data_IF_964013025350
#
_entry.id   IF_964013025350
#
_cell.length_a   1.000
_cell.length_b   1.000
_cell.length_c   1.000
_cell.angle_alpha   90.00
_cell.angle_beta   90.00
_cell.angle_gamma   90.00
#
_symmetry.space_group_name_H-M   'P 1'
#
loop_
_entity.id
_entity.type
_entity.pdbx_description
1 polymer ?
#
# COMPACT_ATOMS: atom_id res chain seq x y z
N UNK A 1 -7.03 14.78 -60.20
CA UNK A 1 -7.22 13.84 -58.63
C UNK A 1 -6.26 12.54 -58.40
N UNK A 2 -5.48 12.24 -59.76
CA UNK A 2 -4.49 10.71 -59.20
C UNK A 2 -3.20 11.04 -58.85
N UNK A 3 -3.02 12.45 -58.56
CA UNK A 3 -1.82 12.72 -57.88
C UNK A 3 -2.08 13.08 -56.24
N UNK A 4 -3.22 13.50 -55.95
CA UNK A 4 -3.46 13.56 -54.41
C UNK A 4 -3.47 11.82 -53.98
N UNK A 5 -3.77 11.24 -54.63
CA UNK A 5 -3.86 10.06 -53.85
C UNK A 5 -2.36 9.19 -53.87
N UNK A 6 -1.28 9.62 -54.42
CA UNK A 6 -0.05 8.62 -54.39
C UNK A 6 0.50 9.87 -52.99
N UNK A 7 0.41 11.20 -52.78
CA UNK A 7 1.17 11.62 -51.87
C UNK A 7 0.52 10.83 -50.38
N UNK A 8 -1.10 10.92 -50.29
CA UNK A 8 -1.91 10.17 -49.19
C UNK A 8 -0.79 8.83 -48.94
N UNK A 9 -0.62 7.90 -49.74
CA UNK A 9 0.24 6.78 -49.52
C UNK A 9 1.29 6.79 -49.06
N UNK A 10 2.42 7.57 -49.01
CA UNK A 10 3.59 7.73 -48.75
C UNK A 10 3.56 8.48 -47.37
N UNK A 11 2.83 8.89 -46.74
CA UNK A 11 2.84 9.59 -45.41
C UNK A 11 2.42 8.55 -44.49
N UNK A 12 1.66 7.82 -45.02
CA UNK A 12 0.79 6.60 -44.14
C UNK A 12 2.00 5.15 -43.83
N UNK A 13 2.93 5.00 -45.13
CA UNK A 13 4.19 4.02 -44.60
C UNK A 13 5.15 4.77 -43.44
N UNK A 14 5.39 6.04 -43.57
CA UNK A 14 6.23 6.49 -42.21
C UNK A 14 5.54 6.17 -41.04
N UNK A 15 4.00 6.40 -40.86
CA UNK A 15 3.85 6.06 -39.30
C UNK A 15 3.90 4.87 -39.00
N UNK A 16 4.16 3.68 -39.47
CA UNK A 16 4.32 1.95 -39.55
C UNK A 16 5.71 1.69 -38.63
N UNK A 17 6.65 2.91 -38.90
CA UNK A 17 7.80 2.19 -38.34
C UNK A 17 8.44 3.02 -36.79
N UNK A 18 7.30 3.67 -36.50
CA UNK A 18 7.45 3.64 -34.91
C UNK A 18 7.71 2.51 -33.82
N UNK A 19 8.77 2.27 -34.23
CA UNK A 19 9.11 1.15 -33.18
C UNK A 19 9.16 1.38 -31.38
N UNK A 20 7.99 0.52 -31.20
CA UNK A 20 7.85 0.62 -29.64
C UNK A 20 9.46 -0.04 -29.36
N UNK A 21 10.76 0.99 -28.75
CA UNK A 21 11.40 0.46 -28.21
C UNK A 21 11.19 -0.43 -26.54
N UNK A 22 11.52 -1.49 -26.21
CA UNK A 22 11.13 -2.23 -25.12
C UNK A 22 12.07 -1.49 -24.61
N UNK A 23 11.64 -0.91 -23.62
CA UNK A 23 12.25 -0.87 -22.08
C UNK A 23 12.46 -1.70 -21.22
N UNK A 24 13.64 -2.25 -20.97
CA UNK A 24 13.50 -2.90 -19.68
C UNK A 24 14.07 -1.94 -18.50
N UNK A 25 12.96 -2.53 -16.94
CA UNK A 25 13.09 -1.93 -15.68
C UNK A 25 13.88 -2.48 -15.13
N UNK A 26 15.13 -2.42 -14.09
CA UNK A 26 16.02 -3.27 -13.97
C UNK A 26 14.94 -2.82 -12.30
N UNK A 27 14.36 -4.07 -11.33
CA UNK A 27 14.43 -3.89 -9.98
C UNK A 27 15.18 -4.60 -9.23
N UNK A 28 15.67 -3.64 -8.15
CA UNK A 28 16.97 -3.87 -7.42
C UNK A 28 16.55 -4.29 -6.18
N UNK A 29 16.70 -5.18 -4.64
CA UNK A 29 16.76 -5.97 -4.39
C UNK A 29 15.85 -4.63 -2.94
N UNK A 30 16.99 -3.59 -3.01
CA UNK A 30 16.11 -2.34 -2.18
C UNK A 30 15.16 -1.88 -2.37
N UNK A 31 14.72 -1.69 -4.16
CA UNK A 31 13.68 -1.32 -4.40
C UNK A 31 12.23 -2.33 -3.85
N UNK A 32 12.47 -3.89 -3.99
CA UNK A 32 11.57 -4.70 -3.99
C UNK A 32 11.61 -4.94 -1.98
N UNK A 33 12.60 -4.67 -1.46
CA UNK A 33 12.57 -4.13 0.14
C UNK A 33 11.21 -3.15 0.58
N UNK A 34 11.28 -2.17 -0.20
CA UNK A 34 10.50 -1.15 -0.16
C UNK A 34 8.71 -1.62 -0.80
N UNK A 35 8.56 -2.89 -1.60
CA UNK A 35 7.74 -3.06 -2.04
C UNK A 35 6.84 -3.97 -1.33
N UNK A 36 7.29 -4.90 -0.54
CA UNK A 36 7.30 -5.89 0.82
C UNK A 36 6.75 -5.41 2.00
N UNK A 37 5.79 -6.08 3.22
CA UNK A 37 5.68 -6.19 3.91
C UNK A 37 7.26 -6.93 4.58
N UNK A 38 7.56 -5.72 5.78
CA UNK A 38 8.62 -6.42 6.41
C UNK A 38 8.44 -6.98 7.38
N UNK A 39 9.82 -8.07 7.20
CA UNK A 39 9.50 -9.22 8.39
C UNK A 39 10.77 -9.22 9.13
N UNK A 40 10.88 -8.66 10.64
CA UNK A 40 11.97 -8.78 11.19
C UNK A 40 13.08 -9.97 10.96
N UNK A 41 14.36 -10.01 11.30
CA UNK A 41 15.06 -11.17 11.71
C UNK A 41 15.02 -12.15 12.66
N UNK A 42 15.50 -12.66 12.39
CA UNK A 42 15.29 -14.31 13.99
C UNK A 42 16.15 -13.06 14.96
N UNK A 43 17.23 -12.72 14.85
CA UNK A 43 18.06 -12.22 15.90
C UNK A 43 17.58 -10.84 16.80
N UNK A 44 16.42 -9.92 15.76
CA UNK A 44 15.44 -9.27 16.89
C UNK A 44 14.42 -9.75 17.30
N UNK A 45 14.34 -10.76 17.65
CA UNK A 45 12.91 -11.64 18.53
C UNK A 45 13.57 -11.32 19.88
N UNK A 46 12.29 -10.82 20.30
CA UNK A 46 12.32 -10.77 21.67
C UNK A 46 12.86 -11.99 22.59
N UNK A 47 14.16 -11.61 23.50
CA UNK A 47 14.19 -12.57 24.01
C UNK A 47 13.94 -12.32 26.16
N UNK A 48 13.42 -13.05 26.23
CA UNK A 48 12.65 -12.71 27.35
C UNK A 48 13.88 -13.03 28.86
N UNK A 49 14.22 -11.46 29.83
CA UNK A 49 15.02 -12.10 30.62
C UNK A 49 16.31 -10.89 30.55
N UNK A 50 16.71 -11.06 29.01
CA UNK A 50 18.00 -10.32 28.75
C UNK A 50 17.73 -8.99 28.42
N UNK A 51 18.52 -8.12 28.15
CA UNK A 51 18.59 -6.78 27.72
C UNK A 51 18.94 -6.53 26.17
N UNK A 52 18.94 -5.39 25.36
CA UNK A 52 19.72 -5.33 23.92
C UNK A 52 21.04 -5.95 24.15
N UNK A 53 21.64 -5.54 25.45
CA UNK A 53 23.17 -6.02 25.41
C UNK A 53 23.81 -7.13 26.08
N UNK A 54 22.63 -8.27 26.24
CA UNK A 54 22.17 -9.29 26.70
C UNK A 54 22.46 -9.40 28.16
N UNK A 55 22.33 -8.35 29.15
CA UNK A 55 22.43 -8.50 30.41
C UNK A 55 21.35 -8.85 31.21
N UNK A 56 21.13 -9.89 31.82
CA UNK A 56 20.23 -10.22 32.76
C UNK A 56 19.28 -9.09 33.13
N UNK A 57 18.06 -9.15 32.57
CA UNK A 57 17.31 -8.08 33.75
C UNK A 57 15.89 -8.76 34.17
N UNK A 58 15.35 -8.30 35.28
CA UNK A 58 13.83 -8.83 35.89
C UNK A 58 12.99 -8.81 35.14
N UNK A 59 12.07 -9.37 34.03
CA UNK A 59 10.40 -9.34 34.03
C UNK A 59 9.90 -8.52 34.52
N UNK A 60 9.54 -7.69 33.89
CA UNK A 60 8.65 -6.06 34.43
C UNK A 60 6.90 -6.37 34.65
N UNK A 61 7.16 -7.82 34.84
CA UNK A 61 5.08 -8.68 35.27
C UNK A 61 4.96 -8.17 36.25
N UNK A 62 4.18 -6.98 36.34
CA UNK A 62 3.33 -6.44 37.43
C UNK A 62 1.72 -7.17 37.17
N UNK A 63 1.94 -8.32 37.44
CA UNK A 63 0.30 -8.86 37.42
C UNK A 63 -0.47 -8.72 35.83
N UNK A 64 0.38 -9.84 35.23
CA UNK A 64 -0.63 -10.50 34.17
C UNK A 64 -0.99 -9.64 32.85
N UNK A 65 -0.23 -9.15 31.90
CA UNK A 65 -0.81 -8.69 30.69
C UNK A 65 -1.82 -8.78 30.66
N UNK A 66 -3.38 -8.44 29.87
CA UNK A 66 -3.72 -8.17 28.62
C UNK A 66 -3.64 -9.07 27.59
N UNK A 67 -3.42 -10.29 27.56
CA UNK A 67 -3.51 -10.59 26.21
C UNK A 67 -4.32 -10.37 24.82
N UNK A 68 -3.89 -9.01 24.69
CA UNK A 68 -4.91 -8.48 23.55
C UNK A 68 -4.50 -9.39 22.16
N UNK A 69 -5.51 -10.64 21.31
CA UNK A 69 -5.21 -11.02 20.36
C UNK A 69 -5.57 -9.90 19.30
N UNK A 70 -4.34 -9.01 18.82
CA UNK A 70 -4.63 -8.36 17.70
C UNK A 70 -5.44 -8.72 16.39
N UNK A 71 -6.82 -8.43 15.52
CA UNK A 71 -7.02 -8.76 14.59
C UNK A 71 -6.46 -9.26 13.70
N UNK A 72 -6.32 -10.35 12.59
CA UNK A 72 -5.62 -10.12 11.19
C UNK A 72 -6.71 -9.51 9.83
N UNK A 73 -7.86 -8.79 10.65
CA UNK A 73 -8.56 -8.32 9.77
C UNK A 73 -9.31 -7.10 10.05
N UNK A 74 -9.13 -5.50 9.77
CA UNK A 74 -10.04 -4.84 10.37
C UNK A 74 -10.40 -3.77 9.63
N UNK A 75 -11.86 -2.53 9.80
CA UNK A 75 -11.69 -1.65 9.53
C UNK A 75 -12.01 -0.57 9.81
N UNK A 76 -11.63 0.74 9.32
CA UNK A 76 -11.65 2.05 9.62
C UNK A 76 -11.98 2.99 8.96
N UNK A 77 -13.51 3.53 9.58
CA UNK A 77 -14.19 4.45 8.96
C UNK A 77 -12.94 6.00 8.69
N UNK A 78 -13.30 6.12 7.48
CA UNK A 78 -12.60 7.43 7.36
C UNK A 78 -13.65 8.62 7.13
N UNK A 79 -13.43 9.30 8.39
CA UNK A 79 -14.48 10.70 8.88
C UNK A 79 -14.00 12.02 8.25
N UNK A 80 -15.05 12.75 8.20
CA UNK A 80 -14.67 14.33 8.02
C UNK A 80 -15.70 15.19 8.99
N UNK A 81 -15.57 16.18 9.21
CA UNK A 81 -16.16 17.50 9.42
C UNK A 81 -17.19 17.88 8.12
N UNK A 82 -18.16 18.03 8.08
CA UNK A 82 -18.53 18.76 6.98
C UNK A 82 -19.09 20.26 7.32
N UNK A 83 -19.25 21.00 7.87
CA UNK A 83 -19.16 21.93 8.29
C UNK A 83 -17.89 23.22 8.81
N UNK A 84 -16.86 22.52 8.97
CA UNK A 84 -15.85 23.11 8.51
C UNK A 84 -15.51 22.27 7.24
N UNK A 85 -15.30 21.62 6.51
CA UNK A 85 -15.67 21.15 5.12
C UNK A 85 -15.90 22.17 4.21
N UNK A 86 -17.52 22.96 4.67
CA UNK A 86 -17.70 23.09 3.63
C UNK A 86 -17.87 24.85 3.75
N UNK A 87 -17.68 25.35 4.77
CA UNK A 87 -16.98 26.56 5.70
C UNK A 87 -18.38 27.17 6.53
N UNK A 88 -19.43 25.97 6.67
CA UNK A 88 -20.75 26.41 7.63
C UNK A 88 -20.20 26.60 9.00
N UNK A 89 -20.82 28.09 9.54
CA UNK A 89 -20.61 28.37 10.81
C UNK A 89 -21.38 27.18 11.32
N UNK A 90 -20.03 26.90 12.20
CA UNK A 90 -20.50 25.89 13.67
C UNK A 90 -21.47 25.94 14.46
N UNK A 91 -22.91 25.13 14.17
CA UNK A 91 -23.60 24.63 15.19
C UNK A 91 -23.46 23.37 15.75
N UNK A 92 -23.94 23.60 17.21
CA UNK A 92 -23.88 22.40 17.91
C UNK A 92 -25.39 21.94 18.15
N UNK A 93 -26.49 22.70 17.37
CA UNK A 93 -28.03 22.32 17.23
C UNK A 93 -27.94 21.56 15.95
N UNK A 94 -27.48 21.88 14.94
CA UNK A 94 -27.77 21.17 13.69
C UNK A 94 -26.65 19.64 13.97
N UNK A 95 -27.25 18.87 12.40
CA UNK A 95 -27.15 17.21 12.43
C UNK A 95 -25.21 17.63 12.97
N UNK A 96 -25.68 15.47 13.50
CA UNK A 96 -24.41 15.18 13.30
C UNK A 96 -22.72 14.83 12.26
N UNK A 97 -22.21 16.33 12.14
CA UNK A 97 -21.95 16.27 10.80
C UNK A 97 -20.36 16.26 11.16
N UNK A 98 -20.34 16.32 12.51
CA UNK A 98 -18.65 15.61 13.29
C UNK A 98 -18.62 14.46 12.52
N UNK A 99 -17.16 13.88 12.75
CA UNK A 99 -17.46 12.71 12.16
C UNK A 99 -18.20 11.95 11.44
N UNK A 100 -18.57 13.02 10.30
CA UNK A 100 -19.33 11.90 8.98
C UNK A 100 -18.38 11.20 7.95
N UNK A 101 -19.15 9.83 8.33
CA UNK A 101 -18.42 9.16 7.76
C UNK A 101 -18.60 9.11 6.33
N UNK A 102 -17.32 9.39 5.32
CA UNK A 102 -17.68 9.57 3.89
C UNK A 102 -16.98 8.12 2.98
N UNK A 103 -16.39 7.26 3.68
CA UNK A 103 -15.67 5.63 3.28
C UNK A 103 -15.61 4.69 4.32
N UNK A 104 -14.91 3.87 4.07
CA UNK A 104 -14.25 2.86 4.94
C UNK A 104 -13.15 2.29 4.60
N UNK A 105 -11.75 2.39 5.01
CA UNK A 105 -11.00 1.53 4.83
C UNK A 105 -10.79 0.14 5.29
N UNK A 106 -10.66 -0.82 4.84
CA UNK A 106 -10.46 -2.45 4.97
C UNK A 106 -9.29 -2.84 5.13
N UNK A 107 -8.30 -3.24 5.87
CA UNK A 107 -7.50 -4.01 5.77
C UNK A 107 -7.90 -5.76 6.05
N UNK A 108 -7.61 -6.56 4.85
CA UNK A 108 -7.96 -7.44 4.77
C UNK A 108 -6.90 -8.82 4.07
N UNK A 109 -6.18 -9.79 4.59
CA UNK A 109 -5.48 -10.56 3.44
C UNK A 109 -4.45 -9.88 3.36
N UNK A 110 -3.55 -8.68 3.94
CA UNK A 110 -2.24 -8.35 3.81
C UNK A 110 -2.53 -6.84 2.83
N UNK A 111 -4.04 -7.11 2.53
CA UNK A 111 -4.60 -5.71 1.37
C UNK A 111 -5.42 -4.72 1.99
N UNK A 112 -5.19 -3.37 1.93
CA UNK A 112 -6.03 -2.36 1.75
C UNK A 112 -7.44 -2.41 1.15
N UNK A 113 -8.18 -2.05 1.64
CA UNK A 113 -9.08 -1.93 0.58
C UNK A 113 -9.71 -0.07 0.65
N UNK A 114 -10.61 0.59 -0.22
CA UNK A 114 -11.25 1.72 -0.07
C UNK A 114 -12.40 1.38 -0.64
N UNK A 115 -13.86 1.41 0.26
CA UNK A 115 -15.48 0.89 -0.04
C UNK A 115 -15.27 -0.53 -0.82
N UNK A 116 -14.71 -1.29 -0.55
CA UNK A 116 -14.58 -2.61 -1.36
C UNK A 116 -13.38 -2.66 -2.17
N UNK A 117 -12.91 -1.44 -2.97
CA UNK A 117 -12.15 -1.20 -3.82
C UNK A 117 -10.72 -1.51 -3.16
N UNK A 118 -9.77 -2.27 -4.24
CA UNK A 118 -8.60 -2.34 -4.14
C UNK A 118 -7.90 -1.17 -3.84
N UNK A 119 -6.73 -0.73 -2.75
CA UNK A 119 -6.12 0.64 -3.12
C UNK A 119 -4.89 0.40 -3.54
N UNK A 120 -4.57 -0.42 -4.47
CA UNK A 120 -2.98 -0.91 -4.95
C UNK A 120 -3.75 -1.45 -6.30
N UNK A 121 -3.01 -1.28 -7.27
CA UNK A 121 -3.13 -1.57 -8.84
C UNK A 121 -3.03 -3.34 -8.72
N UNK A 122 -3.64 -3.98 -9.86
CA UNK A 122 -3.53 -5.44 -9.86
C UNK A 122 -2.11 -5.86 -10.09
N UNK A 123 -1.38 -4.66 -11.25
CA UNK A 123 0.12 -4.95 -11.54
C UNK A 123 1.18 -4.62 -10.52
N UNK A 124 0.75 -3.53 -9.25
CA UNK A 124 1.33 -3.10 -8.01
C UNK A 124 1.25 -4.21 -7.37
N UNK A 125 0.05 -5.00 -6.80
CA UNK A 125 0.03 -6.07 -5.97
C UNK A 125 0.67 -7.26 -6.72
N UNK A 126 1.10 -8.11 -8.11
CA UNK A 126 1.98 -8.70 -8.41
C UNK A 126 3.14 -8.68 -8.60
N UNK A 127 3.27 -7.11 -8.50
CA UNK A 127 5.08 -7.09 -8.43
C UNK A 127 5.71 -7.13 -7.23
N UNK A 128 4.83 -6.99 -6.11
CA UNK A 128 5.18 -7.10 -4.50
C UNK A 128 5.06 -8.30 -3.91
N UNK A 129 4.22 -9.28 -4.78
CA UNK A 129 4.45 -10.76 -4.55
C UNK A 129 5.38 -11.67 -4.82
N UNK A 130 6.24 -10.85 -6.17
CA UNK A 130 7.25 -11.46 -7.14
C UNK A 130 8.43 -10.98 -6.04
N UNK A 131 8.29 -9.66 -5.76
CA UNK A 131 9.23 -9.23 -4.47
C UNK A 131 9.84 -10.06 -3.92
N UNK A 132 8.29 -10.62 -2.89
CA UNK A 132 8.73 -11.11 -1.45
C UNK A 132 9.14 -12.61 -1.62
N UNK A 133 8.85 -12.89 -2.79
CA UNK A 133 9.54 -14.64 -3.05
C UNK A 133 11.33 -14.44 -3.20
N UNK A 134 11.48 -13.26 -4.35
CA UNK A 134 12.64 -13.38 -4.63
C UNK A 134 13.67 -13.21 -2.96
N UNK A 135 13.25 -12.35 -2.48
CA UNK A 135 13.81 -11.56 -1.37
C UNK A 135 13.59 -13.00 -0.07
N UNK A 136 12.99 -14.26 -0.12
CA UNK A 136 13.29 -14.87 0.45
C UNK A 136 14.06 -16.04 0.23
N UNK A 137 14.65 -15.97 -1.17
CA UNK A 137 15.46 -16.93 -2.10
C UNK A 137 16.66 -16.49 -2.24
N UNK A 138 16.86 -14.83 -1.92
CA UNK A 138 18.31 -14.65 -2.31
C UNK A 138 19.06 -13.96 -0.71
N UNK A 139 18.00 -14.24 0.48
CA UNK A 139 18.90 -14.27 1.47
C UNK A 139 19.96 -15.73 2.09
#
# INVERSE_FOLDING_TARGET
>A
MRTFVSTAALIFAIILIYSAKARTVTITESDCSNLVRHVPSDDVAYKPGVDAKGRPVVPADLGGGVQIKAPTEFSIPITMDLQKRLGIPVDPNSFQTQNFAVGTVTWKDGRGYFNGQPLQSAEAERLAALCQERLKTGG
#
